data_IF_375151814628
#
_entry.id   IF_375151814628
#
_cell.length_a   1.000
_cell.length_b   1.000
_cell.length_c   1.000
_cell.angle_alpha   90.00
_cell.angle_beta   90.00
_cell.angle_gamma   90.00
#
_symmetry.space_group_name_H-M   'P 1'
#
loop_
_entity.id
_entity.type
_entity.pdbx_description
1 polymer ?
#
# COMPACT_ATOMS: atom_id res chain seq x y z
N UNK A 1 14.15 1.71 5.36
CA UNK A 1 13.47 3.02 4.76
C UNK A 1 13.87 4.49 5.02
N UNK A 2 14.17 5.26 3.87
CA UNK A 2 15.04 6.49 4.37
C UNK A 2 14.53 8.03 4.50
N UNK A 3 13.10 7.51 4.13
CA UNK A 3 12.42 8.73 4.42
C UNK A 3 11.50 8.24 5.61
N UNK A 4 11.82 9.10 7.09
CA UNK A 4 11.42 8.40 8.00
C UNK A 4 9.82 9.06 8.21
N UNK A 5 9.56 9.55 7.24
CA UNK A 5 7.93 10.72 7.51
C UNK A 5 7.11 10.05 6.54
N UNK A 6 6.92 8.70 7.06
CA UNK A 6 5.99 8.27 5.43
C UNK A 6 5.11 7.09 6.40
N UNK A 7 3.96 7.52 6.60
CA UNK A 7 2.94 6.29 7.58
C UNK A 7 2.15 4.90 6.75
N UNK A 8 2.21 5.85 5.40
CA UNK A 8 1.65 4.38 4.43
C UNK A 8 2.10 4.37 2.93
N UNK A 9 2.20 2.99 2.92
CA UNK A 9 2.86 2.90 1.55
C UNK A 9 1.30 2.16 1.26
N UNK A 10 1.12 2.49 -0.31
CA UNK A 10 0.11 2.26 -1.09
C UNK A 10 0.56 1.40 -2.59
N UNK A 11 0.21 0.46 -3.27
CA UNK A 11 -0.02 0.37 -4.38
C UNK A 11 -1.31 -0.27 -4.89
N UNK A 12 -0.89 0.09 -6.18
CA UNK A 12 -2.20 -0.19 -6.85
C UNK A 12 -2.81 -1.09 -7.90
N UNK A 13 -3.44 -1.53 -8.18
CA UNK A 13 -4.37 -3.47 -8.76
C UNK A 13 -3.17 -3.06 -9.47
N UNK A 14 -2.73 -4.70 -9.46
CA UNK A 14 -1.64 -5.33 -10.43
C UNK A 14 0.06 -5.13 -10.10
N UNK A 15 -0.28 -4.05 -9.27
CA UNK A 15 1.56 -3.99 -8.88
C UNK A 15 1.22 -4.86 -7.55
N UNK A 16 1.85 -6.25 -7.14
CA UNK A 16 2.30 -6.66 -6.39
C UNK A 16 3.57 -6.99 -6.07
N UNK A 17 3.85 -6.47 -5.18
CA UNK A 17 5.04 -6.79 -4.49
C UNK A 17 5.13 -7.02 -3.10
N UNK A 18 5.16 -8.17 -2.68
CA UNK A 18 5.38 -9.58 -1.52
C UNK A 18 6.86 -8.63 -0.68
N UNK A 19 7.57 -8.95 -1.24
CA UNK A 19 8.78 -8.20 -0.21
C UNK A 19 9.29 -6.77 -0.03
N UNK A 20 8.83 -5.65 -0.98
CA UNK A 20 8.47 -4.36 -0.38
C UNK A 20 7.47 -4.32 0.52
N UNK A 21 6.07 -4.66 0.57
CA UNK A 21 5.15 -4.86 1.70
C UNK A 21 5.99 -4.89 3.12
N UNK A 22 6.12 -6.31 3.02
CA UNK A 22 7.18 -7.28 4.04
C UNK A 22 7.98 -6.17 4.63
N UNK A 23 9.25 -5.87 4.08
CA UNK A 23 9.40 -4.56 4.43
C UNK A 23 9.03 -3.59 4.82
N UNK A 24 8.14 -2.92 3.95
CA UNK A 24 7.16 -1.93 4.60
C UNK A 24 6.33 -2.12 6.48
N UNK A 25 6.49 -3.19 6.54
CA UNK A 25 5.55 -3.58 7.61
C UNK A 25 6.76 -3.82 9.05
N UNK A 26 7.80 -4.43 8.32
CA UNK A 26 9.03 -4.35 9.38
C UNK A 26 9.47 -3.23 9.71
N UNK A 27 9.30 -1.66 9.31
CA UNK A 27 9.36 -0.51 9.92
C UNK A 27 8.24 -0.21 10.39
N UNK A 28 6.96 -0.59 10.68
CA UNK A 28 5.82 -0.31 11.25
C UNK A 28 5.07 0.67 10.56
N UNK A 29 5.53 0.41 9.27
CA UNK A 29 4.67 1.26 8.05
C UNK A 29 3.42 0.39 7.21
N UNK A 30 2.28 1.57 7.14
CA UNK A 30 0.96 0.79 7.02
C UNK A 30 1.23 0.09 5.41
N UNK A 31 0.67 -0.56 5.21
CA UNK A 31 0.70 -1.45 4.05
C UNK A 31 -0.80 -1.43 3.58
N UNK A 32 -0.82 -0.89 2.22
CA UNK A 32 -2.09 -1.33 1.12
C UNK A 32 -1.57 -1.54 -0.09
N UNK A 33 -2.15 -2.84 -0.51
CA UNK A 33 -1.64 -3.43 -1.69
C UNK A 33 -2.70 -3.75 -2.58
N UNK A 34 -2.41 -3.89 -3.90
CA UNK A 34 -3.56 -4.47 -4.77
C UNK A 34 -4.79 -3.86 -4.55
N UNK A 35 -5.19 -2.36 -4.39
CA UNK A 35 -6.45 -1.63 -4.19
C UNK A 35 -6.29 -0.37 -5.14
N UNK A 36 -7.37 -0.08 -5.49
CA UNK A 36 -7.57 1.01 -6.22
C UNK A 36 -8.90 1.97 -5.43
N UNK A 37 -8.96 3.05 -5.21
CA UNK A 37 -9.18 3.81 -4.74
C UNK A 37 -10.67 4.32 -5.37
N UNK A 38 -10.49 4.24 -7.21
CA UNK A 38 -11.48 4.34 -7.86
C UNK A 38 -12.46 3.22 -7.68
N UNK A 39 -11.78 2.08 -8.04
CA UNK A 39 -12.79 1.03 -7.95
C UNK A 39 -13.57 0.70 -6.66
N UNK A 40 -13.23 1.10 -5.36
CA UNK A 40 -13.82 0.75 -4.36
C UNK A 40 -14.64 1.49 -4.04
N UNK A 41 -14.42 3.21 -4.56
CA UNK A 41 -15.72 3.92 -4.80
C UNK A 41 -16.45 3.38 -5.54
N UNK A 42 -16.53 2.86 -6.96
CA UNK A 42 -17.86 2.75 -7.94
C UNK A 42 -18.35 1.27 -6.85
N UNK A 43 -17.10 0.78 -5.92
CA UNK A 43 -18.06 -0.13 -5.49
C UNK A 43 -19.26 0.11 -4.32
N UNK A 44 -19.05 0.87 -3.97
CA UNK A 44 -19.88 1.82 -2.62
C UNK A 44 -20.90 2.79 -3.06
N UNK A 45 -21.08 3.05 -4.30
CA UNK A 45 -22.17 3.65 -4.94
C UNK A 45 -22.57 2.94 -6.28
#
# INVERSE_FOLDING_TARGET
IKRGDIDVVWSQIGLVNNEAMKKAREHNIKTVQNICTKLEHKRLV
#
